data_IF_202111045219
#
_entry.id   IF_202111045219
#
_cell.length_a   1.000
_cell.length_b   1.000
_cell.length_c   1.000
_cell.angle_alpha   90.00
_cell.angle_beta   90.00
_cell.angle_gamma   90.00
#
_symmetry.space_group_name_H-M   'P 1'
#
loop_
_entity.id
_entity.type
_entity.pdbx_description
1 polymer ?
#
# COMPACT_ATOMS: atom_id res chain seq x y z
N UNK A 1 -24.77 -10.60 29.88
CA UNK A 1 -22.97 -10.37 29.78
C UNK A 1 -23.37 -10.28 28.84
N UNK A 2 -23.72 -10.39 26.95
CA UNK A 2 -23.49 -9.51 26.37
C UNK A 2 -23.77 -7.79 25.91
N UNK A 3 -24.87 -7.43 26.37
CA UNK A 3 -25.59 -6.20 26.43
C UNK A 3 -24.43 -5.21 27.30
N UNK A 4 -24.32 -5.70 27.93
CA UNK A 4 -22.55 -5.10 28.92
C UNK A 4 -21.54 -4.84 28.65
N UNK A 5 -20.88 -6.07 27.18
CA UNK A 5 -19.25 -5.51 26.61
C UNK A 5 -20.15 -4.83 25.72
N UNK A 6 -21.32 -4.82 25.18
CA UNK A 6 -21.33 -4.02 23.58
C UNK A 6 -21.39 -2.40 24.12
N UNK A 7 -22.85 -2.07 25.46
CA UNK A 7 -22.45 -0.97 25.75
C UNK A 7 -21.16 -0.07 26.29
N UNK A 8 -20.07 -0.79 26.32
CA UNK A 8 -18.65 -0.46 27.00
C UNK A 8 -18.23 -0.23 25.86
N UNK A 9 -18.31 -0.58 24.35
CA UNK A 9 -18.00 -0.89 23.44
C UNK A 9 -18.50 0.56 22.16
N UNK A 10 -19.49 0.75 22.34
CA UNK A 10 -20.20 1.78 22.22
C UNK A 10 -20.20 2.93 22.95
N UNK A 11 -19.16 3.23 24.12
CA UNK A 11 -19.02 4.58 24.81
C UNK A 11 -17.44 5.11 24.13
N UNK A 12 -16.56 4.20 23.32
CA UNK A 12 -15.38 4.73 22.78
C UNK A 12 -15.37 5.09 20.89
N UNK A 13 -16.58 4.02 20.66
CA UNK A 13 -16.77 4.51 19.44
C UNK A 13 -17.91 5.52 18.85
N UNK A 14 -17.42 6.30 18.24
CA UNK A 14 -18.48 7.34 17.39
C UNK A 14 -19.77 6.90 16.38
N UNK A 15 -18.62 6.02 15.50
CA UNK A 15 -19.23 5.48 14.41
C UNK A 15 -20.04 4.35 14.95
N UNK A 16 -20.24 3.70 16.09
CA UNK A 16 -20.66 2.22 16.53
C UNK A 16 -21.79 2.92 17.11
N UNK A 17 -21.52 4.01 17.88
CA UNK A 17 -22.92 4.78 18.05
C UNK A 17 -23.69 5.52 17.54
N UNK A 18 -23.25 6.11 16.60
CA UNK A 18 -24.25 6.35 15.20
C UNK A 18 -24.94 5.14 14.71
N UNK A 19 -24.33 3.81 14.56
CA UNK A 19 -25.33 2.72 14.01
C UNK A 19 -26.34 2.27 15.08
N UNK A 20 -25.77 2.56 16.20
CA UNK A 20 -26.63 1.31 16.84
C UNK A 20 -27.70 2.32 18.13
N UNK A 21 -27.24 3.98 17.99
CA UNK A 21 -27.81 4.94 18.84
C UNK A 21 -28.08 4.18 20.11
N UNK A 22 -29.78 4.46 20.76
CA UNK A 22 -30.94 4.42 21.86
C UNK A 22 -31.45 2.56 21.43
N UNK A 23 -31.20 1.79 20.57
CA UNK A 23 -31.59 1.27 20.22
C UNK A 23 -31.06 -0.33 20.56
N UNK A 24 -29.99 -0.15 21.41
CA UNK A 24 -29.26 -1.17 22.72
C UNK A 24 -30.08 -2.13 23.04
N UNK A 25 -30.38 -3.28 23.13
CA UNK A 25 -31.24 -3.97 23.97
C UNK A 25 -32.75 -4.79 23.10
N UNK A 26 -32.87 -4.00 21.60
CA UNK A 26 -33.72 -4.58 20.80
C UNK A 26 -33.37 -5.26 19.77
N UNK A 27 -33.02 -6.49 19.52
CA UNK A 27 -31.70 -7.41 18.29
C UNK A 27 -32.85 -6.67 16.98
N UNK A 28 -34.24 -6.96 16.89
CA UNK A 28 -35.03 -6.72 15.22
C UNK A 28 -34.96 -5.38 15.17
N UNK A 29 -34.94 -4.07 16.30
CA UNK A 29 -34.62 -2.86 15.80
C UNK A 29 -33.14 -2.48 15.20
N UNK A 30 -32.60 -3.13 15.66
CA UNK A 30 -31.03 -3.00 15.67
C UNK A 30 -30.44 -3.66 13.84
N UNK A 31 -31.24 -4.95 13.71
CA UNK A 31 -30.87 -5.37 12.39
C UNK A 31 -31.56 -4.38 11.33
N UNK A 32 -32.60 -4.17 11.63
CA UNK A 32 -33.34 -2.96 10.32
C UNK A 32 -32.82 -1.76 10.28
N UNK A 33 -32.26 -0.81 11.50
CA UNK A 33 -31.23 0.28 11.48
C UNK A 33 -30.29 -0.43 10.38
N UNK A 34 -29.49 -1.58 10.61
CA UNK A 34 -28.23 -1.80 9.90
C UNK A 34 -28.45 -2.00 8.63
N UNK A 35 -29.69 -2.81 8.15
CA UNK A 35 -30.16 -3.31 6.33
C UNK A 35 -30.47 -2.12 5.62
N UNK A 36 -31.19 -0.93 6.97
CA UNK A 36 -31.20 0.54 6.40
C UNK A 36 -30.58 1.61 5.77
N UNK A 37 -29.32 1.37 6.85
CA UNK A 37 -28.27 1.74 6.27
C UNK A 37 -27.23 1.17 5.34
N UNK A 38 -27.21 0.21 5.40
CA UNK A 38 -26.70 -0.29 4.12
C UNK A 38 -27.22 -0.48 3.04
N UNK A 39 -28.57 -0.33 2.42
CA UNK A 39 -29.54 0.35 1.50
C UNK A 39 -29.27 2.09 1.34
N UNK A 40 -29.05 2.35 2.22
CA UNK A 40 -28.90 4.37 1.87
C UNK A 40 -27.46 5.05 1.87
N UNK A 41 -26.47 4.39 2.74
CA UNK A 41 -25.35 4.25 2.22
C UNK A 41 -24.65 3.31 1.34
N UNK A 42 -24.54 2.09 0.82
CA UNK A 42 -24.53 0.96 0.30
C UNK A 42 -23.57 1.80 -1.40
N UNK A 43 -24.20 2.52 -1.76
CA UNK A 43 -23.23 3.06 -2.54
C UNK A 43 -22.18 4.13 -2.11
N UNK A 44 -22.06 5.00 -1.24
CA UNK A 44 -20.99 5.65 -0.40
C UNK A 44 -19.99 4.82 0.28
N UNK A 45 -20.33 3.13 0.27
CA UNK A 45 -19.44 2.29 0.64
C UNK A 45 -18.92 1.41 -0.23
N UNK A 46 -19.01 2.01 -1.30
CA UNK A 46 -18.42 1.83 -2.78
C UNK A 46 -17.58 3.03 -2.70
N UNK A 47 -16.77 3.34 -2.09
CA UNK A 47 -15.63 4.62 -2.75
C UNK A 47 -15.58 4.66 -4.28
N UNK A 48 -15.79 5.80 -5.25
CA UNK A 48 -16.12 5.81 -6.49
C UNK A 48 -14.14 5.94 -6.91
N UNK A 49 -14.56 4.60 -7.58
CA UNK A 49 -12.74 4.09 -7.83
C UNK A 49 -12.02 5.23 -8.48
N UNK A 50 -11.21 5.88 -8.61
CA UNK A 50 -10.89 7.40 -9.34
C UNK A 50 -9.68 6.50 -9.99
N UNK A 51 -8.90 5.78 -9.84
CA UNK A 51 -7.98 4.80 -10.40
C UNK A 51 -8.14 4.82 -11.90
N UNK A 52 -7.49 3.63 -12.37
CA UNK A 52 -8.09 2.97 -13.53
C UNK A 52 -7.84 1.94 -14.39
N UNK A 53 -8.68 1.69 -15.03
CA UNK A 53 -9.15 0.20 -15.38
C UNK A 53 -8.41 -0.64 -16.10
N UNK A 54 -7.44 0.26 -16.83
CA UNK A 54 -6.25 -0.36 -17.40
C UNK A 54 -5.15 -1.17 -16.68
N UNK A 55 -4.74 -1.78 -17.73
CA UNK A 55 -3.69 -3.02 -16.30
C UNK A 55 -2.33 -1.63 -16.34
N UNK A 56 -1.67 -1.94 -15.01
CA UNK A 56 -0.10 -1.36 -15.31
C UNK A 56 0.93 -1.56 -15.69
N UNK A 57 1.60 -2.09 -16.56
CA UNK A 57 2.19 -2.37 -17.59
C UNK A 57 4.05 -2.16 -16.76
N UNK A 58 4.28 -3.33 -16.17
CA UNK A 58 5.99 -3.27 -15.91
C UNK A 58 6.68 -3.33 -16.32
N UNK A 59 8.28 -2.44 -16.19
CA UNK A 59 9.39 -2.94 -17.03
C UNK A 59 10.43 -2.40 -16.27
N UNK A 60 11.74 -3.43 -16.69
CA UNK A 60 12.54 -3.52 -16.18
C UNK A 60 14.03 -2.56 -17.22
N UNK A 61 14.71 -1.42 -16.73
CA UNK A 61 15.75 -1.09 -17.10
C UNK A 61 16.92 -0.95 -16.76
N UNK A 62 18.12 -1.62 -17.17
CA UNK A 62 19.40 -1.11 -16.38
C UNK A 62 19.17 -1.41 -14.26
N UNK A 63 18.34 -1.84 -14.61
CA UNK A 63 18.26 -1.93 -12.89
C UNK A 63 19.14 -2.79 -12.20
N UNK A 64 19.47 -1.66 -11.02
CA UNK A 64 20.69 -2.20 -10.26
C UNK A 64 20.03 -2.25 -8.69
N UNK A 65 19.44 -3.64 -8.28
CA UNK A 65 19.37 -3.24 -6.81
C UNK A 65 19.12 -2.56 -5.37
N UNK A 66 21.07 -2.12 -6.21
CA UNK A 66 21.40 -1.60 -4.42
C UNK A 66 21.78 0.20 -5.07
N UNK A 67 21.67 0.57 -6.25
CA UNK A 67 21.04 1.88 -6.92
C UNK A 67 20.41 1.88 -7.75
N UNK A 68 19.12 2.47 -7.80
CA UNK A 68 17.57 2.17 -8.64
C UNK A 68 16.98 3.08 -8.45
N UNK A 69 15.86 3.86 -9.25
CA UNK A 69 15.13 4.40 -9.23
C UNK A 69 13.93 3.48 -9.55
N UNK A 70 12.82 3.56 -8.64
CA UNK A 70 11.47 3.25 -9.29
C UNK A 70 10.57 4.65 -9.78
N UNK A 71 9.96 4.45 -11.33
CA UNK A 71 8.88 5.64 -11.81
C UNK A 71 8.05 4.88 -11.73
N UNK A 72 7.22 6.11 -11.84
CA UNK A 72 5.09 6.27 -11.88
C UNK A 72 5.04 6.95 -12.70
N UNK A 73 4.44 6.66 -13.68
CA UNK A 73 4.15 7.97 -14.82
C UNK A 73 2.74 7.60 -14.62
N UNK A 74 1.54 8.65 -14.03
CA UNK A 74 0.60 8.93 -14.07
C UNK A 74 -0.17 9.27 -15.33
N UNK A 75 -1.78 8.97 -15.46
CA UNK A 75 -2.51 10.04 -16.41
C UNK A 75 -2.77 11.19 -16.27
N UNK A 76 -2.71 11.60 -15.08
CA UNK A 76 -3.02 13.10 -14.57
C UNK A 76 -2.38 13.34 -14.18
N UNK A 77 -1.65 14.53 -13.39
CA UNK A 77 -0.93 14.95 -12.08
C UNK A 77 -1.61 14.40 -11.10
N UNK A 78 -0.51 13.70 -10.01
CA UNK A 78 -1.21 13.28 -8.63
C UNK A 78 -1.41 14.55 -7.86
N UNK A 79 -2.92 14.18 -7.42
CA UNK A 79 -3.45 15.27 -5.94
C UNK A 79 -2.52 15.00 -4.78
N UNK A 80 -2.57 16.12 -3.76
CA UNK A 80 -1.81 15.75 -2.63
C UNK A 80 -2.19 14.73 -1.66
N UNK A 81 -3.66 14.19 -1.84
CA UNK A 81 -4.15 12.95 -1.39
C UNK A 81 -3.26 11.55 -2.18
N UNK A 82 -3.36 11.86 -3.43
CA UNK A 82 -2.25 10.89 -4.04
C UNK A 82 -1.35 10.39 -3.38
N UNK A 83 -0.62 11.57 -3.31
CA UNK A 83 0.88 11.90 -3.29
C UNK A 83 0.66 11.36 -1.76
N UNK A 84 0.28 11.76 -0.42
CA UNK A 84 0.02 11.09 0.69
C UNK A 84 -0.17 9.55 0.49
N UNK A 85 -1.18 9.03 -0.55
CA UNK A 85 -1.15 7.48 -0.51
C UNK A 85 0.11 6.64 -0.52
N UNK A 86 0.83 7.20 -1.84
CA UNK A 86 1.83 6.60 -2.71
C UNK A 86 3.06 6.80 -2.03
N UNK A 87 3.10 7.75 -0.93
CA UNK A 87 4.02 8.00 -0.26
C UNK A 87 4.14 7.21 0.97
N UNK A 88 2.66 6.70 1.55
CA UNK A 88 2.98 5.54 2.84
C UNK A 88 2.63 4.52 2.50
N UNK A 89 2.15 4.03 0.88
CA UNK A 89 2.53 3.00 0.21
C UNK A 89 4.11 2.50 0.99
N UNK A 90 5.44 3.61 0.06
CA UNK A 90 6.53 3.52 -0.04
C UNK A 90 7.49 3.51 1.30
N UNK A 91 6.55 4.43 2.56
CA UNK A 91 7.14 3.99 3.89
C UNK A 91 6.73 2.53 4.51
N UNK A 92 5.46 2.05 4.29
CA UNK A 92 5.36 0.85 4.72
C UNK A 92 6.10 -0.01 4.25
N UNK A 93 6.43 -0.15 2.85
CA UNK A 93 6.93 -0.99 2.18
C UNK A 93 8.71 -1.43 2.65
N UNK A 94 9.01 0.55 2.95
CA UNK A 94 10.55 0.66 3.53
C UNK A 94 10.54 -0.11 4.82
N UNK A 95 9.49 0.06 5.58
CA UNK A 95 9.64 -0.42 7.14
C UNK A 95 9.35 -2.14 7.16
N UNK A 96 8.56 -2.42 6.24
CA UNK A 96 8.58 -4.10 5.92
C UNK A 96 10.22 -4.64 6.03
N UNK A 97 10.67 -3.92 4.84
CA UNK A 97 11.95 -4.04 3.95
C UNK A 97 12.65 -4.18 5.64
N UNK A 98 13.27 -2.99 5.83
CA UNK A 98 14.08 -3.09 6.71
C UNK A 98 14.28 -3.63 8.07
N UNK A 99 12.94 -4.33 8.52
CA UNK A 99 12.54 -4.98 9.34
C UNK A 99 12.61 -6.80 8.86
N UNK A 100 12.93 -7.05 7.28
CA UNK A 100 13.24 -8.36 6.53
C UNK A 100 12.51 -9.39 6.21
N UNK A 101 10.82 -8.66 6.65
CA UNK A 101 9.74 -8.90 6.25
C UNK A 101 9.87 -9.42 5.19
N UNK A 102 10.23 -9.13 3.93
CA UNK A 102 10.76 -9.93 2.41
C UNK A 102 11.82 -10.97 2.25
N UNK A 103 12.34 -11.47 3.63
CA UNK A 103 12.90 -12.74 3.53
C UNK A 103 12.36 -14.01 2.56
N UNK A 104 11.95 -14.26 1.74
CA UNK A 104 12.12 -15.65 1.15
C UNK A 104 12.48 -17.01 1.42
N UNK A 105 13.91 -17.04 1.95
CA UNK A 105 14.23 -18.18 2.54
C UNK A 105 13.31 -18.08 3.97
N UNK A 106 13.18 -17.44 4.72
CA UNK A 106 12.04 -17.68 5.74
C UNK A 106 10.33 -17.61 5.30
N UNK A 107 10.24 -17.86 4.06
CA UNK A 107 8.83 -17.87 3.32
C UNK A 107 7.49 -19.28 3.45
N UNK A 108 8.21 -19.82 5.28
CA UNK A 108 7.97 -21.10 5.15
C UNK A 108 6.21 -21.78 4.87
N UNK A 109 5.82 -21.11 5.32
CA UNK A 109 3.61 -20.99 5.00
C UNK A 109 3.75 -21.14 3.27
N UNK A 110 4.62 -20.39 2.34
CA UNK A 110 4.48 -20.23 0.67
C UNK A 110 4.84 -21.62 0.03
N UNK A 111 5.78 -22.14 0.89
CA UNK A 111 6.22 -23.58 0.68
C UNK A 111 5.45 -24.54 1.03
N UNK A 112 4.77 -24.50 1.58
CA UNK A 112 4.00 -25.80 2.41
C UNK A 112 3.17 -26.17 0.85
N UNK A 113 3.13 -27.85 1.12
CA UNK A 113 2.15 -28.33 0.05
C UNK A 113 0.82 -27.70 0.50
N UNK A 114 -0.04 -27.72 -0.53
CA UNK A 114 -1.76 -27.20 -1.13
C UNK A 114 -2.13 -27.47 0.47
N UNK A 115 -1.96 -29.21 0.67
CA UNK A 115 -2.83 -29.69 1.80
C UNK A 115 -2.15 -29.91 3.33
N UNK A 116 -1.14 -28.86 3.46
CA UNK A 116 -0.52 -29.27 4.45
C UNK A 116 -1.29 -28.02 5.60
N UNK A 117 -1.01 -28.51 7.05
CA UNK A 117 -1.19 -27.60 7.63
C UNK A 117 -0.80 -26.82 8.08
N UNK A 118 -0.90 -25.15 8.23
CA UNK A 118 0.23 -24.32 8.74
C UNK A 118 0.40 -24.39 9.67
N UNK A 119 2.07 -24.72 10.00
CA UNK A 119 3.07 -24.55 10.44
C UNK A 119 4.24 -23.24 10.67
N UNK A 120 4.81 -23.19 11.38
CA UNK A 120 5.68 -22.24 11.55
C UNK A 120 7.04 -22.74 12.38
N UNK A 121 8.58 -23.31 12.03
CA UNK A 121 9.40 -23.49 12.43
C UNK A 121 10.10 -22.27 13.09
N UNK A 122 10.62 -22.59 14.40
CA UNK A 122 11.41 -21.31 14.77
C UNK A 122 13.23 -22.13 14.74
N UNK A 123 13.21 -23.18 14.26
CA UNK A 123 14.89 -23.67 13.86
C UNK A 123 14.54 -23.35 12.26
N UNK A 124 13.48 -23.73 11.49
CA UNK A 124 13.98 -23.34 10.30
C UNK A 124 13.97 -21.77 10.12
N UNK A 125 13.34 -21.05 11.04
CA UNK A 125 13.67 -19.45 11.13
C UNK A 125 15.21 -19.32 11.60
N UNK A 126 16.01 -20.12 12.09
CA UNK A 126 17.12 -19.55 12.07
C UNK A 126 18.21 -19.83 11.46
N UNK A 127 17.78 -20.76 10.74
CA UNK A 127 18.78 -21.38 9.58
C UNK A 127 18.52 -20.33 8.27
N UNK A 128 17.51 -19.16 8.63
CA UNK A 128 17.78 -18.77 7.35
C UNK A 128 18.46 -17.27 7.49
N UNK A 129 18.95 -17.01 6.46
CA UNK A 129 19.86 -15.90 6.19
C UNK A 129 18.76 -14.73 6.48
N UNK A 130 19.42 -13.56 7.38
CA UNK A 130 18.67 -12.09 6.69
C UNK A 130 19.21 -11.42 5.28
N UNK A 131 17.90 -10.98 5.17
CA UNK A 131 17.62 -10.04 4.02
C UNK A 131 17.04 -9.00 4.57
N UNK A 132 17.87 -7.84 3.88
CA UNK A 132 17.07 -6.36 4.64
C UNK A 132 17.34 -5.59 3.20
N UNK A 133 15.95 -4.80 3.22
CA UNK A 133 16.38 -3.29 2.75
C UNK A 133 16.94 -2.12 3.11
N UNK A 134 17.93 -1.70 2.89
CA UNK A 134 18.93 -1.09 2.99
C UNK A 134 18.47 0.78 3.56
N UNK A 135 18.05 1.24 2.36
CA UNK A 135 18.28 2.75 2.50
C UNK A 135 16.81 2.70 1.38
N UNK A 136 16.12 4.12 1.75
CA UNK A 136 14.75 4.87 0.76
C UNK A 136 15.40 6.29 0.61
N UNK A 137 14.90 6.81 -0.30
CA UNK A 137 15.12 8.06 -0.95
C UNK A 137 13.79 8.85 -0.79
N UNK A 138 13.58 10.38 -0.52
CA UNK A 138 11.73 11.10 -0.40
C UNK A 138 11.12 10.27 -1.94
N UNK A 139 9.79 10.10 -1.46
CA UNK A 139 9.10 10.18 -3.03
C UNK A 139 9.18 11.63 -3.83
N UNK A 140 9.26 11.80 -4.89
CA UNK A 140 9.50 12.64 -5.74
C UNK A 140 8.67 12.82 -6.87
N UNK A 141 7.73 13.77 -7.38
CA UNK A 141 6.57 14.45 -8.26
C UNK A 141 6.71 15.51 -9.03
N UNK A 142 7.31 15.07 -10.08
CA UNK A 142 7.17 16.36 -11.31
C UNK A 142 5.90 15.83 -12.25
N UNK A 143 5.00 16.70 -12.39
CA UNK A 143 3.73 16.82 -13.45
C UNK A 143 3.07 15.69 -13.21
N UNK A 144 3.02 14.80 -14.06
CA UNK A 144 2.38 13.60 -14.40
C UNK A 144 3.46 12.10 -14.21
N UNK A 145 4.55 12.29 -13.01
CA UNK A 145 5.80 11.41 -13.35
C UNK A 145 6.01 11.73 -11.38
N UNK A 146 6.50 10.51 -11.01
CA UNK A 146 6.55 10.12 -9.71
C UNK A 146 8.19 9.39 -9.90
N UNK A 147 8.92 9.59 -8.61
CA UNK A 147 10.31 8.96 -8.51
C UNK A 147 10.56 8.00 -7.42
N UNK A 148 10.92 7.35 -6.96
CA UNK A 148 11.85 7.10 -5.58
C UNK A 148 13.15 6.52 -5.40
N UNK A 149 14.03 6.65 -4.89
CA UNK A 149 15.40 6.30 -5.37
C UNK A 149 15.11 5.14 -3.91
N UNK A 150 15.85 3.73 -4.30
CA UNK A 150 16.03 2.80 -3.57
C UNK A 150 17.54 1.91 -3.45
N UNK A 151 17.66 1.34 -2.39
CA UNK A 151 18.97 0.43 -2.35
C UNK A 151 18.06 -0.73 -1.58
N UNK A 152 17.85 -1.60 -2.12
CA UNK A 152 16.95 -2.64 -1.83
C UNK A 152 17.80 -3.70 -0.94
N UNK A 153 19.38 -3.65 -1.01
CA UNK A 153 20.43 -4.28 -0.19
C UNK A 153 19.65 -5.50 -0.36
N UNK A 154 20.28 -6.48 0.63
CA UNK A 154 20.13 -8.12 0.64
C UNK A 154 18.37 -8.51 0.94
N UNK A 155 17.44 -7.82 0.34
CA UNK A 155 15.76 -8.03 0.08
C UNK A 155 16.06 -8.91 -1.30
N UNK A 156 15.31 -10.00 -0.92
CA UNK A 156 14.67 -10.71 -1.94
C UNK A 156 13.62 -10.20 -3.28
N UNK A 157 13.54 -10.73 -4.22
CA UNK A 157 12.68 -9.89 -5.38
C UNK A 157 11.36 -10.35 -4.85
N UNK A 158 10.87 -10.45 -3.72
CA UNK A 158 9.71 -10.82 -3.04
C UNK A 158 9.35 -9.59 -3.13
N UNK A 159 9.61 -8.94 -2.37
CA UNK A 159 9.69 -7.30 -2.24
C UNK A 159 8.98 -7.19 -2.93
N UNK A 160 9.69 -7.02 -4.66
CA UNK A 160 9.39 -6.24 -5.68
C UNK A 160 7.79 -6.84 -6.08
N UNK A 161 7.31 -8.15 -5.86
CA UNK A 161 6.33 -8.55 -6.47
C UNK A 161 5.09 -8.00 -5.10
N UNK A 162 5.19 -8.01 -4.09
CA UNK A 162 4.75 -7.84 -2.79
C UNK A 162 4.45 -5.90 -3.22
N UNK A 163 5.35 -5.09 -3.48
CA UNK A 163 4.85 -3.58 -4.17
C UNK A 163 4.29 -3.47 -5.57
N UNK A 164 4.73 -4.35 -6.69
CA UNK A 164 4.12 -4.10 -7.80
C UNK A 164 2.61 -4.74 -7.83
N UNK A 165 2.14 -5.82 -6.63
CA UNK A 165 0.73 -6.03 -6.44
C UNK A 165 0.47 -4.65 -5.70
N UNK A 166 0.51 -3.99 -4.54
CA UNK A 166 0.35 -3.26 -3.93
C UNK A 166 0.38 -1.83 -5.03
N UNK A 167 1.01 -1.52 -5.41
CA UNK A 167 0.61 -0.17 -7.03
C UNK A 167 -0.31 -0.76 -7.92
N UNK A 168 -0.38 -2.32 -8.05
CA UNK A 168 -1.69 -1.91 -9.23
C UNK A 168 -2.79 -2.42 -8.91
N UNK A 169 -3.31 -2.60 -7.30
CA UNK A 169 -4.43 -2.25 -6.38
C UNK A 169 -4.75 -0.25 -6.51
N UNK A 170 -3.62 0.47 -5.98
CA UNK A 170 -3.83 1.89 -5.96
C UNK A 170 -4.28 2.00 -7.46
N UNK A 171 -3.32 1.70 -8.72
CA UNK A 171 -3.79 1.91 -9.72
C UNK A 171 -5.11 1.63 -10.34
N UNK A 172 -5.30 0.74 -9.64
CA UNK A 172 -7.11 0.20 -9.99
C UNK A 172 -7.92 1.41 -9.26
N UNK A 173 -8.07 1.44 -7.96
CA UNK A 173 -9.01 1.95 -7.03
C UNK A 173 -8.80 3.33 -7.07
N UNK A 174 -7.41 3.71 -6.95
CA UNK A 174 -7.35 4.98 -6.22
C UNK A 174 -6.92 6.21 -7.31
N UNK A 175 -5.75 6.02 -7.78
CA UNK A 175 -4.82 6.66 -8.41
C UNK A 175 -4.40 6.33 -9.69
N UNK A 176 -4.76 6.29 -11.02
CA UNK A 176 -4.59 5.75 -12.30
C UNK A 176 -2.77 5.90 -12.73
N UNK A 177 -2.38 4.79 -12.77
CA UNK A 177 -0.44 4.33 -12.57
C UNK A 177 -0.57 3.91 -14.26
N UNK A 178 -0.25 5.08 -15.18
CA UNK A 178 0.20 4.58 -16.73
C UNK A 178 1.52 3.06 -17.07
N UNK A 179 2.42 3.65 -16.08
CA UNK A 179 3.31 2.19 -16.37
C UNK A 179 4.37 2.35 -15.16
N UNK A 180 4.77 1.69 -14.66
CA UNK A 180 5.85 1.51 -13.33
C UNK A 180 6.86 0.99 -14.09
N UNK A 181 8.17 1.20 -13.57
CA UNK A 181 9.17 1.28 -14.40
C UNK A 181 10.62 0.88 -13.10
N UNK A 182 11.47 0.22 -13.25
CA UNK A 182 12.11 -0.25 -12.54
C UNK A 182 13.71 -0.03 -13.03
N UNK A 183 14.28 1.14 -12.32
CA UNK A 183 15.82 1.25 -12.82
C UNK A 183 15.24 2.65 -14.26
N UNK A 184 16.63 2.60 -14.85
CA UNK A 184 16.86 3.90 -16.11
C UNK A 184 17.08 5.29 -15.69
N UNK A 185 17.87 5.50 -15.95
CA UNK A 185 18.15 7.36 -15.73
C UNK A 185 17.20 8.32 -17.08
N UNK A 186 16.85 8.93 -16.45
CA UNK A 186 16.16 10.27 -17.13
C UNK A 186 14.97 9.68 -17.67
N UNK A 187 13.68 9.16 -17.24
CA UNK A 187 12.99 9.02 -17.58
C UNK A 187 11.96 10.02 -18.28
N UNK A 188 11.05 10.24 -19.23
CA UNK A 188 10.30 11.23 -19.52
C UNK A 188 10.62 12.50 -19.96
N UNK A 189 9.79 13.40 -19.42
CA UNK A 189 10.40 14.88 -19.52
C UNK A 189 10.93 15.29 -18.14
N UNK A 190 11.40 14.08 -16.99
CA UNK A 190 12.01 14.58 -15.99
C UNK A 190 13.39 15.80 -15.97
N UNK A 191 12.84 16.63 -14.95
CA UNK A 191 13.89 17.52 -15.08
C UNK A 191 14.72 17.15 -13.97
N UNK A 192 15.88 17.30 -14.18
CA UNK A 192 16.44 17.16 -12.71
C UNK A 192 17.32 18.33 -12.09
N UNK A 193 17.01 19.48 -12.40
CA UNK A 193 17.19 20.75 -12.48
C UNK A 193 15.82 21.18 -11.33
N UNK A 194 15.09 20.84 -11.48
CA UNK A 194 13.68 20.76 -10.99
C UNK A 194 14.00 21.03 -8.97
N UNK A 195 14.35 21.58 -8.28
CA UNK A 195 14.29 21.34 -7.11
C UNK A 195 12.59 21.81 -5.51
N UNK A 196 13.14 21.64 -5.20
CA UNK A 196 11.69 21.83 -3.85
C UNK A 196 11.03 23.27 -3.81
N UNK A 197 11.88 23.84 -4.27
CA UNK A 197 11.25 25.62 -4.47
C UNK A 197 10.66 26.68 -5.29
N UNK A 198 10.35 25.29 -5.82
CA UNK A 198 9.57 25.35 -7.82
C UNK A 198 7.89 24.87 -7.10
N UNK A 199 7.07 25.21 -7.60
CA UNK A 199 5.55 25.03 -7.60
C UNK A 199 5.30 23.73 -8.31
N UNK A 200 6.38 23.24 -9.42
CA UNK A 200 5.69 22.21 -10.12
C UNK A 200 6.18 20.83 -9.67
N UNK A 201 7.48 20.89 -8.34
CA UNK A 201 7.83 19.68 -7.80
C UNK A 201 7.10 19.40 -6.19
N UNK A 202 6.46 18.31 -6.33
CA UNK A 202 6.12 17.81 -5.08
C UNK A 202 7.36 16.86 -4.49
N UNK A 203 7.26 16.29 -3.29
CA UNK A 203 7.56 15.42 -2.25
C UNK A 203 7.29 15.14 -1.39
N UNK A 204 7.25 13.34 -0.66
CA UNK A 204 6.40 12.51 0.25
C UNK A 204 8.15 12.51 1.16
N UNK A 205 8.04 12.49 2.46
CA UNK A 205 9.12 12.38 2.96
C UNK A 205 8.85 11.35 3.68
N UNK A 206 10.28 10.12 3.48
CA UNK A 206 9.66 8.69 4.32
C UNK A 206 10.08 8.62 5.66
#
# INVERSE_FOLDING_TARGET
MVCSILENATKDDAELRDIIGDSIGNPEEMRRRVEERVRRKGPDILQQKTGSALPMPVSFRDFDPMDNHIWMEFYAPPTDKDIDLIGSVFRSFFVLGRLGGFNSMNMQLTQLPLNAPFRYSTEKAKEALDAFFHNIGDVEFQDNWGRIWVDLGTSDPVSLDVLINALTNVSFDHVGIKQLVFGGKNLGDWDEDLTSDQPDFKSYKI
#
